data_IF_346374432697
#
_entry.id   IF_346374432697
#
_cell.length_a   1.000
_cell.length_b   1.000
_cell.length_c   1.000
_cell.angle_alpha   90.00
_cell.angle_beta   90.00
_cell.angle_gamma   90.00
#
_symmetry.space_group_name_H-M   'P 1'
#
loop_
_entity.id
_entity.type
_entity.pdbx_description
1 polymer ?
#
# COMPACT_ATOMS: atom_id res chain seq x y z
N UNK A 1 -27.70 77.62 -60.75
CA UNK A 1 -26.83 78.69 -60.26
C UNK A 1 -26.63 78.22 -58.79
N UNK A 2 -25.56 78.09 -58.22
CA UNK A 2 -24.51 78.28 -57.22
C UNK A 2 -24.55 77.83 -55.42
N UNK A 3 -23.73 77.06 -55.18
CA UNK A 3 -23.78 77.27 -53.55
C UNK A 3 -24.61 76.21 -52.52
N UNK A 4 -23.96 75.11 -51.67
CA UNK A 4 -22.46 75.09 -51.17
C UNK A 4 -22.70 73.61 -50.19
N UNK A 5 -22.10 73.11 -50.45
CA UNK A 5 -20.30 72.83 -49.12
C UNK A 5 -20.89 72.85 -47.94
N UNK A 6 -20.99 72.15 -47.19
CA UNK A 6 -20.56 71.81 -45.68
C UNK A 6 -20.34 70.75 -45.27
N UNK A 7 -19.42 69.98 -45.30
CA UNK A 7 -18.62 69.14 -44.83
C UNK A 7 -18.63 69.19 -43.39
N UNK A 8 -18.48 68.13 -42.17
CA UNK A 8 -18.27 67.71 -41.12
C UNK A 8 -17.95 66.62 -40.68
N UNK A 9 -16.75 65.76 -40.58
CA UNK A 9 -15.96 64.59 -39.46
C UNK A 9 -16.71 63.48 -39.47
N UNK A 10 -15.84 62.53 -40.15
CA UNK A 10 -15.87 61.05 -39.84
C UNK A 10 -15.59 61.17 -38.09
N UNK A 11 -16.04 60.22 -37.65
CA UNK A 11 -16.52 60.31 -36.38
C UNK A 11 -15.85 58.21 -36.30
N UNK A 12 -14.65 57.53 -36.26
CA UNK A 12 -14.27 56.48 -36.68
C UNK A 12 -14.80 55.14 -35.93
N UNK A 13 -14.78 54.25 -36.50
CA UNK A 13 -15.42 53.26 -35.99
C UNK A 13 -14.58 52.89 -34.47
N UNK A 14 -13.46 52.75 -34.36
CA UNK A 14 -12.42 52.39 -33.65
C UNK A 14 -12.81 52.22 -32.13
N UNK A 15 -13.77 53.07 -31.90
CA UNK A 15 -13.73 53.68 -30.49
C UNK A 15 -15.17 53.12 -29.83
N UNK A 16 -16.07 51.93 -30.61
CA UNK A 16 -17.39 51.58 -30.17
C UNK A 16 -16.60 50.10 -29.88
N UNK A 17 -15.93 49.44 -30.76
CA UNK A 17 -14.91 48.05 -30.73
C UNK A 17 -14.65 48.03 -29.06
N UNK A 18 -13.86 49.22 -28.99
CA UNK A 18 -12.64 49.19 -27.52
C UNK A 18 -13.88 49.37 -26.06
N UNK A 19 -14.81 49.77 -26.05
CA UNK A 19 -16.26 50.32 -24.92
C UNK A 19 -16.65 48.27 -25.25
N UNK A 20 -17.04 48.07 -26.46
CA UNK A 20 -17.62 47.10 -26.44
C UNK A 20 -16.89 45.88 -25.57
N UNK A 21 -15.47 45.61 -25.79
CA UNK A 21 -14.44 44.84 -25.05
C UNK A 21 -14.20 45.19 -23.88
N UNK A 22 -14.06 46.45 -23.54
CA UNK A 22 -14.27 46.38 -22.03
C UNK A 22 -14.77 45.67 -21.53
N UNK A 23 -16.25 46.36 -21.85
CA UNK A 23 -17.58 45.49 -21.31
C UNK A 23 -17.78 44.10 -21.56
N UNK A 24 -16.96 43.34 -22.28
CA UNK A 24 -17.32 41.88 -22.50
C UNK A 24 -15.89 41.55 -21.41
N UNK A 25 -15.07 41.75 -20.73
CA UNK A 25 -14.04 41.84 -19.96
C UNK A 25 -14.15 42.02 -18.64
N UNK A 26 -14.84 43.41 -18.34
CA UNK A 26 -15.47 43.65 -16.89
C UNK A 26 -17.14 42.42 -16.26
N UNK A 27 -17.37 42.18 -17.23
CA UNK A 27 -18.50 41.27 -16.84
C UNK A 27 -18.55 39.66 -16.03
N UNK A 28 -17.25 39.17 -16.92
CA UNK A 28 -16.62 38.49 -16.10
C UNK A 28 -15.54 38.44 -14.63
N UNK A 29 -15.24 39.53 -14.40
CA UNK A 29 -14.30 40.14 -13.39
C UNK A 29 -15.66 40.36 -12.30
N UNK A 30 -16.70 40.87 -12.52
CA UNK A 30 -17.84 41.25 -11.16
C UNK A 30 -18.51 39.86 -11.36
N UNK A 31 -18.91 38.63 -11.54
CA UNK A 31 -19.32 38.09 -11.34
C UNK A 31 -18.19 36.90 -10.34
N UNK A 32 -16.94 37.56 -10.04
CA UNK A 32 -15.96 36.92 -9.00
C UNK A 32 -16.11 37.00 -7.97
N UNK A 33 -16.88 38.69 -7.99
CA UNK A 33 -16.62 39.31 -6.49
C UNK A 33 -18.17 38.95 -5.87
N UNK A 34 -18.74 38.11 -6.08
CA UNK A 34 -20.05 38.09 -5.42
C UNK A 34 -19.94 36.90 -3.95
N UNK A 35 -19.79 37.13 -3.00
CA UNK A 35 -19.91 36.19 -2.08
C UNK A 35 -20.99 35.41 -2.35
N UNK A 36 -20.87 33.91 -2.73
CA UNK A 36 -21.39 33.48 -2.74
C UNK A 36 -21.68 32.65 -1.16
N UNK A 37 -22.57 32.95 -0.60
CA UNK A 37 -23.29 32.34 0.88
C UNK A 37 -24.19 31.33 -0.19
N UNK A 38 -23.36 29.93 0.01
CA UNK A 38 -23.91 29.09 -0.53
C UNK A 38 -23.98 27.98 0.56
N UNK A 39 -25.03 28.63 1.22
CA UNK A 39 -25.56 27.74 2.59
C UNK A 39 -25.38 26.12 2.40
N UNK A 40 -24.25 25.78 2.46
CA UNK A 40 -24.26 23.90 2.76
C UNK A 40 -24.92 23.72 3.74
N UNK A 41 -25.85 23.10 3.10
CA UNK A 41 -27.03 22.18 3.60
C UNK A 41 -26.03 20.97 3.58
N UNK A 42 -24.96 20.42 3.76
CA UNK A 42 -24.16 18.94 3.56
C UNK A 42 -24.92 18.52 4.48
N UNK A 43 -25.89 17.80 2.92
CA UNK A 43 -26.08 15.78 3.58
C UNK A 43 -24.92 15.13 3.28
N UNK A 44 -25.03 14.81 4.42
CA UNK A 44 -23.74 13.95 5.16
C UNK A 44 -23.84 12.45 3.92
N UNK A 45 -22.34 11.96 3.07
CA UNK A 45 -22.49 11.18 2.05
C UNK A 45 -22.34 9.57 2.89
N UNK A 46 -21.93 9.90 4.25
CA UNK A 46 -21.43 8.49 4.83
C UNK A 46 -22.04 8.81 6.56
N UNK A 47 -23.43 8.89 6.35
CA UNK A 47 -23.82 8.65 8.04
C UNK A 47 -23.22 6.83 8.88
N UNK A 48 -22.55 7.05 9.47
CA UNK A 48 -22.32 5.73 10.33
C UNK A 48 -20.66 5.06 9.55
N UNK A 49 -19.86 5.72 9.02
CA UNK A 49 -18.81 5.37 8.50
C UNK A 49 -17.43 5.67 9.53
N UNK A 50 -17.69 7.17 10.60
CA UNK A 50 -17.19 8.03 11.05
C UNK A 50 -18.02 8.41 12.28
N UNK A 51 -17.02 7.84 13.41
CA UNK A 51 -17.80 7.94 14.83
C UNK A 51 -17.57 9.80 14.77
N UNK A 52 -18.50 10.73 15.14
CA UNK A 52 -18.49 11.99 14.79
C UNK A 52 -18.93 12.55 14.09
N UNK A 53 -19.61 11.92 12.61
CA UNK A 53 -20.09 12.77 11.72
C UNK A 53 -20.94 13.71 11.88
N UNK A 54 -21.67 13.95 12.49
CA UNK A 54 -23.01 13.92 13.14
C UNK A 54 -22.98 15.86 12.69
N UNK A 55 -21.78 16.48 13.05
CA UNK A 55 -22.38 17.87 13.01
C UNK A 55 -20.71 18.86 12.47
N UNK A 56 -20.87 19.10 11.64
CA UNK A 56 -19.61 19.98 10.86
C UNK A 56 -19.15 19.74 9.77
N UNK A 57 -19.01 18.33 8.95
CA UNK A 57 -17.78 18.39 8.14
C UNK A 57 -18.67 19.10 6.47
N UNK A 58 -18.02 19.43 6.24
CA UNK A 58 -18.30 19.85 4.58
C UNK A 58 -18.13 18.86 3.46
N UNK A 59 -19.15 18.68 2.43
CA UNK A 59 -19.19 17.44 1.54
C UNK A 59 -18.03 17.46 1.37
N UNK A 60 -16.66 18.89 0.82
CA UNK A 60 -15.34 18.27 0.33
C UNK A 60 -14.91 18.22 1.24
N UNK A 61 -14.84 17.89 2.80
CA UNK A 61 -13.28 17.59 3.50
C UNK A 61 -14.58 15.85 3.97
N UNK A 62 -15.53 15.34 3.74
CA UNK A 62 -15.81 14.31 4.05
C UNK A 62 -14.95 13.49 2.72
N UNK A 63 -15.15 14.01 1.32
CA UNK A 63 -14.44 13.36 0.11
C UNK A 63 -13.38 13.23 -0.08
N UNK A 64 -12.89 14.02 0.67
CA UNK A 64 -10.95 13.84 1.01
C UNK A 64 -10.38 12.71 1.48
N UNK A 65 -11.23 12.99 2.87
CA UNK A 65 -11.28 12.25 4.09
C UNK A 65 -11.49 10.40 3.25
N UNK A 66 -12.65 10.34 2.54
CA UNK A 66 -12.92 9.03 1.67
C UNK A 66 -11.55 8.67 0.71
N UNK A 67 -11.02 9.57 -0.26
CA UNK A 67 -9.87 9.48 -1.15
C UNK A 67 -9.05 8.89 -0.05
N UNK A 68 -8.35 9.69 0.55
CA UNK A 68 -7.26 8.88 1.55
C UNK A 68 -7.53 7.49 2.39
N UNK A 69 -8.78 7.58 2.71
CA UNK A 69 -8.92 6.27 3.50
C UNK A 69 -8.88 5.43 2.50
N UNK A 70 -9.78 5.21 0.93
CA UNK A 70 -9.45 4.40 -0.53
C UNK A 70 -7.98 4.08 -0.41
N UNK A 71 -7.01 5.28 -0.50
CA UNK A 71 -5.88 5.21 -0.52
C UNK A 71 -4.53 4.23 0.29
N UNK A 72 -5.06 4.45 1.38
CA UNK A 72 -4.59 3.63 2.26
C UNK A 72 -4.64 2.06 2.81
N UNK A 73 -6.22 2.09 2.22
CA UNK A 73 -6.73 0.32 2.46
C UNK A 73 -5.86 -0.88 2.08
N UNK A 74 -5.13 -0.59 0.31
CA UNK A 74 -4.85 -1.80 0.03
C UNK A 74 -3.39 -1.78 0.99
N UNK A 75 -2.75 -0.99 1.31
CA UNK A 75 -1.48 -1.29 2.40
C UNK A 75 -1.74 -1.82 3.87
N UNK A 76 -2.96 -1.62 4.32
CA UNK A 76 -3.54 -1.93 5.76
C UNK A 76 -3.93 -3.83 5.37
N UNK A 77 -4.18 -3.81 4.16
CA UNK A 77 -4.86 -5.23 3.75
C UNK A 77 -3.42 -5.97 3.56
N UNK A 78 -2.54 -5.50 2.99
CA UNK A 78 -1.34 -6.26 2.60
C UNK A 78 -0.57 -6.50 4.24
N UNK A 79 -0.55 -5.60 4.67
CA UNK A 79 -0.14 -5.83 6.34
C UNK A 79 -0.66 -6.35 7.25
N UNK A 80 -2.32 -6.57 7.01
CA UNK A 80 -2.63 -7.69 7.90
C UNK A 80 -2.80 -9.00 7.05
N UNK A 81 -1.86 -9.13 5.96
CA UNK A 81 -1.87 -11.10 5.68
C UNK A 81 -0.39 -10.98 5.40
N UNK A 82 -0.17 -12.45 5.03
CA UNK A 82 1.63 -12.65 4.99
C UNK A 82 2.21 -12.18 3.70
N UNK A 83 1.44 -11.47 2.79
CA UNK A 83 1.97 -10.50 2.21
C UNK A 83 3.59 -9.97 2.50
N UNK A 84 3.42 -8.83 3.48
CA UNK A 84 4.57 -8.60 4.22
C UNK A 84 5.99 -9.53 4.66
N UNK A 85 5.57 -10.76 4.60
CA UNK A 85 7.13 -12.29 5.04
C UNK A 85 7.56 -12.23 3.67
N UNK A 86 6.26 -12.61 2.27
CA UNK A 86 6.98 -12.95 1.36
C UNK A 86 7.84 -11.97 -0.05
N UNK A 87 6.74 -10.49 0.07
CA UNK A 87 8.32 -9.71 -0.08
C UNK A 87 8.99 -9.36 0.38
N UNK A 88 9.40 -9.60 1.57
CA UNK A 88 10.58 -9.38 2.01
C UNK A 88 12.09 -10.62 1.93
N UNK A 89 11.17 -11.84 2.08
CA UNK A 89 12.32 -12.71 1.89
C UNK A 89 12.25 -13.04 -0.24
N UNK A 90 11.30 -12.83 -0.59
CA UNK A 90 11.90 -12.98 -2.46
C UNK A 90 12.42 -11.22 -2.62
N UNK A 91 12.55 -10.48 -1.67
CA UNK A 91 13.36 -8.85 -2.25
C UNK A 91 14.76 -9.69 -1.94
N UNK A 92 14.42 -10.30 -0.77
CA UNK A 92 16.00 -10.62 -0.01
C UNK A 92 16.75 -11.61 -1.02
N UNK A 93 16.13 -12.47 -1.40
CA UNK A 93 16.68 -13.68 -2.22
C UNK A 93 17.18 -13.14 -3.76
N UNK A 94 16.70 -12.31 -4.17
CA UNK A 94 16.92 -10.92 -5.49
C UNK A 94 18.46 -10.41 -5.02
N UNK A 95 18.53 -10.22 -4.00
CA UNK A 95 19.57 -9.43 -3.63
C UNK A 95 21.04 -10.55 -3.21
N UNK A 96 20.52 -11.20 -2.81
CA UNK A 96 21.47 -12.26 -2.67
C UNK A 96 21.99 -13.18 -3.81
N UNK A 97 21.22 -13.43 -4.84
CA UNK A 97 21.70 -13.27 -6.16
C UNK A 97 22.25 -12.69 -6.90
N UNK A 98 22.17 -11.15 -6.42
CA UNK A 98 23.63 -10.13 -7.01
C UNK A 98 22.80 -9.85 -8.51
N UNK A 99 21.18 -9.67 -8.69
CA UNK A 99 20.68 -9.60 -10.02
C UNK A 99 19.99 -7.73 -9.55
N UNK A 100 20.90 -7.22 -10.04
CA UNK A 100 20.31 -5.54 -10.05
C UNK A 100 19.68 -5.40 -10.78
N UNK A 101 19.76 -5.85 -12.01
CA UNK A 101 18.67 -5.74 -13.24
C UNK A 101 18.17 -7.03 -13.66
N UNK A 102 17.97 -8.15 -13.47
CA UNK A 102 17.34 -9.41 -13.72
C UNK A 102 15.86 -9.91 -13.18
N UNK A 103 15.32 -8.61 -12.09
CA UNK A 103 13.96 -9.14 -11.68
C UNK A 103 13.73 -7.84 -11.63
N UNK A 104 12.59 -7.38 -12.23
CA UNK A 104 11.73 -6.09 -11.93
C UNK A 104 11.30 -6.13 -10.75
N UNK A 105 10.56 -5.08 -9.74
CA UNK A 105 10.26 -5.19 -8.34
C UNK A 105 9.01 -5.57 -8.23
N UNK A 106 8.44 -5.05 -9.62
CA UNK A 106 6.87 -5.23 -9.91
C UNK A 106 6.71 -6.67 -10.00
N UNK A 107 7.55 -7.71 -10.31
CA UNK A 107 7.23 -9.18 -10.47
C UNK A 107 7.32 -9.75 -9.26
N UNK A 108 8.09 -9.49 -8.40
CA UNK A 108 8.48 -9.63 -7.14
C UNK A 108 7.17 -9.72 -6.29
N UNK A 109 7.02 -8.28 -6.13
CA UNK A 109 5.30 -7.61 -5.89
C UNK A 109 4.02 -9.06 -6.54
N UNK A 110 4.26 -8.95 -7.80
CA UNK A 110 3.23 -9.85 -8.11
C UNK A 110 3.14 -11.26 -7.69
N UNK A 111 4.72 -12.10 -7.57
CA UNK A 111 4.74 -13.09 -7.02
C UNK A 111 4.18 -13.53 -5.87
N UNK A 112 4.50 -11.93 -5.21
CA UNK A 112 4.38 -12.02 -3.41
C UNK A 112 3.14 -12.23 -3.50
N UNK A 113 1.87 -11.51 -4.62
CA UNK A 113 0.49 -11.19 -4.24
C UNK A 113 -0.12 -12.14 -4.35
N UNK A 114 0.38 -13.12 -5.38
CA UNK A 114 -0.10 -14.70 -5.95
C UNK A 114 0.07 -15.77 -4.77
N UNK A 115 1.08 -15.83 -4.21
CA UNK A 115 1.59 -16.87 -2.80
C UNK A 115 0.83 -16.34 -1.79
N UNK A 116 0.50 -15.11 -1.71
CA UNK A 116 -0.30 -14.28 -0.51
C UNK A 116 -1.68 -15.15 -0.49
N UNK A 117 -2.37 -14.86 -2.33
CA UNK A 117 -3.98 -15.24 -2.10
C UNK A 117 -4.00 -16.69 -2.35
N UNK A 118 -2.57 -17.30 -2.68
CA UNK A 118 -3.22 -18.67 -2.70
C UNK A 118 -3.08 -19.45 -0.99
N UNK A 119 -2.29 -18.39 0.01
CA UNK A 119 -1.86 -19.18 1.72
C UNK A 119 -2.98 -18.38 1.91
N UNK A 120 -3.97 -17.25 1.99
CA UNK A 120 -4.72 -16.73 2.55
C UNK A 120 -6.61 -16.77 2.23
N UNK A 121 -6.27 -17.99 1.16
CA UNK A 121 -7.90 -18.86 0.79
C UNK A 121 -8.53 -19.23 1.63
N UNK A 122 -8.07 -19.73 2.74
CA UNK A 122 -8.78 -20.09 4.07
C UNK A 122 -9.41 -19.40 4.78
N UNK A 123 -9.21 -17.79 4.69
CA UNK A 123 -9.21 -16.11 5.64
C UNK A 123 -10.24 -16.22 5.07
N UNK A 124 -10.17 -15.88 3.56
CA UNK A 124 -10.88 -15.10 2.36
C UNK A 124 -12.40 -15.67 2.22
N UNK A 125 -12.22 -17.72 2.27
CA UNK A 125 -13.38 -17.69 2.49
C UNK A 125 -14.15 -17.47 3.60
N UNK A 126 -13.40 -17.81 4.73
CA UNK A 126 -14.28 -17.45 6.43
C UNK A 126 -15.23 -16.31 6.31
N UNK A 127 -14.17 -15.09 5.60
CA UNK A 127 -14.67 -13.55 5.62
C UNK A 127 -15.69 -13.66 4.73
N UNK A 128 -15.54 -13.94 3.25
CA UNK A 128 -16.85 -14.30 2.23
C UNK A 128 -18.18 -14.61 2.65
N UNK A 129 -17.99 -15.72 3.48
CA UNK A 129 -19.15 -16.91 3.91
C UNK A 129 -20.14 -16.28 5.29
N UNK A 130 -18.98 -15.90 6.23
CA UNK A 130 -19.56 -14.84 7.27
C UNK A 130 -20.10 -13.79 7.56
N UNK A 131 -19.32 -13.25 6.97
CA UNK A 131 -19.14 -11.77 6.83
C UNK A 131 -20.11 -11.02 5.69
N UNK A 132 -19.33 -11.22 4.39
CA UNK A 132 -20.00 -10.38 2.84
C UNK A 132 -21.35 -10.61 2.97
N UNK A 133 -21.35 -12.48 2.37
CA UNK A 133 -22.89 -13.07 2.28
C UNK A 133 -23.87 -12.64 3.05
N UNK A 134 -24.17 -12.56 4.41
CA UNK A 134 -25.35 -12.22 5.28
C UNK A 134 -25.48 -10.20 5.31
N UNK A 135 -24.09 -9.75 4.68
CA UNK A 135 -24.06 -8.56 4.58
C UNK A 135 -24.83 -8.12 3.13
N UNK A 136 -24.50 -8.75 2.39
CA UNK A 136 -24.97 -8.38 0.52
C UNK A 136 -26.46 -9.22 0.71
N UNK A 137 -26.57 -9.67 1.64
CA UNK A 137 -28.79 -10.17 2.05
C UNK A 137 -29.33 -9.48 2.67
N UNK A 138 -28.79 -8.15 3.21
CA UNK A 138 -29.62 -7.31 4.25
C UNK A 138 -29.68 -8.01 5.41
N UNK A 139 -28.85 -8.93 5.52
CA UNK A 139 -28.84 -9.99 7.18
C UNK A 139 -28.65 -9.02 8.02
N UNK A 140 -27.41 -8.35 7.94
CA UNK A 140 -26.29 -7.51 8.94
C UNK A 140 -26.08 -6.29 8.51
N UNK A 141 -26.10 -5.52 9.08
CA UNK A 141 -25.12 -3.83 8.79
C UNK A 141 -23.79 -3.95 8.74
N UNK A 142 -23.44 -2.80 7.97
CA UNK A 142 -21.74 -3.15 7.47
C UNK A 142 -21.17 -2.81 9.30
N UNK A 143 -21.20 -2.24 9.96
CA UNK A 143 -20.21 -2.61 11.49
C UNK A 143 -20.77 -3.84 11.64
N UNK A 144 -21.44 -4.59 11.92
CA UNK A 144 -21.37 -6.04 12.88
C UNK A 144 -20.56 -6.55 11.59
N UNK A 145 -21.12 -6.80 10.04
CA UNK A 145 -19.78 -7.34 9.66
C UNK A 145 -18.63 -7.36 9.53
N UNK A 146 -18.09 -5.85 9.53
CA UNK A 146 -17.04 -5.71 10.01
C UNK A 146 -16.46 -6.78 11.41
N UNK A 147 -17.16 -6.45 12.25
CA UNK A 147 -16.77 -7.26 13.67
C UNK A 147 -16.52 -8.61 13.07
N UNK A 148 -17.80 -9.32 12.39
CA UNK A 148 -17.45 -10.83 12.05
C UNK A 148 -16.29 -10.86 11.45
N UNK A 149 -15.99 -9.96 10.01
CA UNK A 149 -14.72 -10.35 9.55
C UNK A 149 -13.43 -10.24 10.21
N UNK A 150 -13.46 -9.41 11.21
CA UNK A 150 -12.17 -9.25 11.86
C UNK A 150 -11.72 -10.55 12.63
N UNK A 151 -12.89 -11.73 13.21
CA UNK A 151 -12.10 -12.52 13.70
C UNK A 151 -11.45 -13.55 13.04
N UNK A 152 -11.80 -13.79 12.05
CA UNK A 152 -10.69 -14.75 10.59
C UNK A 152 -9.52 -14.01 10.76
N UNK A 153 -9.42 -13.14 10.87
CA UNK A 153 -8.30 -12.29 10.03
C UNK A 153 -7.17 -11.88 11.75
N UNK A 154 -8.07 -11.73 12.32
CA UNK A 154 -7.50 -12.01 14.05
C UNK A 154 -6.85 -12.76 14.42
N UNK A 155 -7.44 -14.09 14.20
CA UNK A 155 -7.37 -15.88 14.31
C UNK A 155 -5.68 -16.18 13.64
N UNK A 156 -5.85 -15.66 12.41
CA UNK A 156 -4.42 -15.59 11.64
C UNK A 156 -3.23 -14.97 12.16
N UNK A 157 -3.93 -13.76 12.27
CA UNK A 157 -2.09 -12.70 12.64
C UNK A 157 -1.92 -13.55 14.02
N UNK A 158 -2.51 -14.25 15.43
CA UNK A 158 -2.29 -14.37 16.27
C UNK A 158 -1.65 -15.65 16.42
N UNK A 159 -1.68 -16.42 15.29
CA UNK A 159 -1.36 -17.83 14.83
C UNK A 159 0.13 -17.93 14.04
N UNK A 160 0.87 -16.23 13.92
CA UNK A 160 1.98 -16.39 13.20
C UNK A 160 2.59 -15.36 14.21
N UNK A 161 1.81 -14.50 15.27
CA UNK A 161 2.13 -13.37 16.24
C UNK A 161 3.39 -14.49 17.10
N UNK A 162 4.80 -14.23 16.92
CA UNK A 162 4.73 -14.69 18.91
C UNK A 162 4.62 -14.18 19.71
N UNK A 163 4.96 -15.02 20.71
CA UNK A 163 3.90 -14.71 22.24
C UNK A 163 5.21 -13.55 22.72
N UNK A 164 6.86 -13.82 22.72
CA UNK A 164 7.44 -12.26 22.83
C UNK A 164 7.14 -11.02 22.27
N UNK A 165 6.85 -11.02 21.10
CA UNK A 165 6.24 -10.27 20.06
C UNK A 165 4.79 -9.01 20.85
N UNK A 166 4.73 -10.59 20.97
CA UNK A 166 2.67 -9.39 21.78
C UNK A 166 2.96 -9.18 22.68
N UNK A 167 3.34 -9.75 23.62
CA UNK A 167 3.72 -9.20 25.05
C UNK A 167 5.07 -8.24 24.99
N UNK A 168 5.52 -8.08 24.50
CA UNK A 168 6.81 -6.64 24.60
C UNK A 168 5.30 -5.54 23.46
N UNK A 169 4.64 -5.59 22.56
CA UNK A 169 4.15 -4.08 21.82
C UNK A 169 2.89 -4.24 22.98
N UNK A 170 2.45 -5.17 24.15
CA UNK A 170 1.52 -4.28 24.66
C UNK A 170 2.15 -4.15 26.07
N UNK A 171 2.87 -4.25 26.11
CA UNK A 171 3.86 -3.70 27.41
C UNK A 171 4.28 -1.87 26.74
N UNK A 172 4.29 -1.86 25.39
CA UNK A 172 4.81 -0.47 25.05
C UNK A 172 3.36 -0.08 24.67
N UNK A 173 2.05 -0.57 24.52
CA UNK A 173 0.90 -0.12 24.81
C UNK A 173 0.19 0.09 26.00
N UNK A 174 0.72 -0.08 27.32
CA UNK A 174 0.40 -0.23 28.31
C UNK A 174 -0.65 -0.96 28.65
N UNK A 175 -1.01 -1.70 27.88
CA UNK A 175 -2.07 -3.18 28.00
C UNK A 175 -1.42 -3.57 29.02
N UNK A 176 -2.85 -4.15 29.95
CA UNK A 176 -2.83 -4.83 31.60
C UNK A 176 -2.36 -6.55 30.86
N UNK A 177 -1.04 -6.77 31.58
CA UNK A 177 -0.53 -8.44 31.16
C UNK A 177 -1.04 -9.20 31.09
N UNK A 178 -2.08 -9.53 32.36
CA UNK A 178 -3.08 -10.76 32.24
C UNK A 178 -4.47 -10.85 31.18
N UNK A 179 -4.61 -10.01 29.57
CA UNK A 179 -5.30 -10.29 29.05
C UNK A 179 -5.01 -11.21 28.19
N UNK A 180 -6.21 -12.23 27.80
CA UNK A 180 -6.21 -12.92 26.57
C UNK A 180 -5.43 -12.58 25.47
N UNK A 181 -4.30 -13.41 24.57
CA UNK A 181 -4.04 -12.88 23.30
C UNK A 181 -5.87 -12.07 22.52
N UNK A 182 -6.60 -12.89 22.47
CA UNK A 182 -7.60 -12.60 22.06
C UNK A 182 -8.59 -11.15 21.86
N UNK A 183 -8.45 -10.77 23.50
CA UNK A 183 -8.84 -9.95 23.95
C UNK A 183 -8.04 -8.57 23.65
N UNK A 184 -7.19 -8.86 23.20
CA UNK A 184 -6.20 -7.44 23.17
C UNK A 184 -6.61 -6.30 21.85
N UNK A 185 -6.27 -5.21 22.06
CA UNK A 185 -7.09 -4.05 21.00
C UNK A 185 -6.02 -4.53 19.72
N UNK A 186 -7.00 -4.61 18.49
CA UNK A 186 -6.39 -4.47 16.93
C UNK A 186 -5.28 -3.87 16.51
N UNK A 187 -5.13 -2.67 16.99
CA UNK A 187 -3.89 -1.97 16.79
C UNK A 187 -2.51 -2.81 17.14
N UNK A 188 -2.55 -3.32 18.56
CA UNK A 188 -1.67 -4.04 18.83
C UNK A 188 -1.32 -5.31 18.52
N UNK A 189 -2.81 -5.98 17.99
CA UNK A 189 -2.35 -7.35 17.80
C UNK A 189 -1.65 -7.27 16.03
N UNK A 190 -2.20 -6.07 15.11
CA UNK A 190 -1.76 -6.10 14.36
C UNK A 190 -0.14 -5.36 14.33
N UNK A 191 0.29 -4.93 14.89
CA UNK A 191 1.52 -3.93 15.61
C UNK A 191 3.00 -4.94 15.94
N UNK A 192 1.87 -6.83 16.52
CA UNK A 192 3.11 -7.70 17.00
C UNK A 192 2.90 -8.44 15.87
N UNK A 193 2.03 -8.57 15.51
CA UNK A 193 1.75 -9.70 14.22
C UNK A 193 3.02 -8.49 12.92
N UNK A 194 2.84 -7.45 12.61
CA UNK A 194 4.08 -7.14 11.81
C UNK A 194 5.43 -7.36 12.21
N UNK A 195 5.62 -6.88 13.17
CA UNK A 195 6.91 -7.21 13.92
C UNK A 195 7.71 -8.42 14.12
N UNK A 196 6.20 -10.04 13.93
CA UNK A 196 6.65 -11.01 13.91
C UNK A 196 6.96 -11.73 12.77
N UNK A 197 6.36 -10.83 11.53
CA UNK A 197 6.67 -11.21 10.38
C UNK A 197 7.85 -10.84 9.54
N UNK A 198 7.91 -9.72 10.21
CA UNK A 198 9.51 -8.82 9.74
C UNK A 198 11.26 -9.48 10.36
N UNK A 199 10.65 -10.27 11.30
CA UNK A 199 11.55 -10.55 12.35
C UNK A 199 11.94 -12.44 11.43
N UNK A 200 10.80 -13.06 11.20
CA UNK A 200 10.28 -14.69 10.44
C UNK A 200 11.01 -13.86 8.58
N UNK A 201 11.10 -13.24 8.21
CA UNK A 201 11.29 -12.49 7.11
C UNK A 201 12.97 -12.40 6.86
N UNK A 202 13.30 -11.77 7.89
CA UNK A 202 14.48 -11.38 8.07
C UNK A 202 15.50 -13.15 8.42
N UNK A 203 15.18 -13.87 9.21
CA UNK A 203 15.96 -14.82 9.72
C UNK A 203 15.70 -16.00 8.21
N UNK A 204 14.48 -15.86 7.61
CA UNK A 204 14.45 -17.29 6.62
C UNK A 204 15.52 -16.19 5.33
N UNK A 205 15.55 -14.98 5.38
CA UNK A 205 16.08 -14.30 4.26
C UNK A 205 17.59 -14.30 4.65
N UNK A 206 17.86 -14.20 5.42
CA UNK A 206 19.49 -14.57 5.86
C UNK A 206 19.66 -15.80 5.64
N UNK A 207 18.94 -16.69 6.31
CA UNK A 207 19.14 -18.33 5.53
C UNK A 207 19.17 -18.70 3.90
N UNK A 208 18.73 -18.06 3.44
CA UNK A 208 18.82 -18.22 2.40
C UNK A 208 20.01 -17.40 1.77
N UNK A 209 20.25 -16.31 1.61
CA UNK A 209 21.67 -15.56 1.63
C UNK A 209 23.15 -16.23 2.34
N UNK A 210 23.48 -17.24 3.19
CA UNK A 210 24.66 -17.72 3.67
C UNK A 210 25.35 -18.45 2.46
N UNK A 211 24.45 -19.71 1.58
CA UNK A 211 25.18 -20.59 0.72
C UNK A 211 25.38 -19.40 -0.91
N UNK A 212 25.00 -18.36 -1.01
CA UNK A 212 25.10 -17.51 -2.24
C UNK A 212 26.11 -16.06 -1.59
N UNK A 213 26.50 -15.83 -0.32
CA UNK A 213 27.56 -15.14 0.25
C UNK A 213 28.88 -16.02 0.54
N UNK A 214 28.83 -17.36 0.28
CA UNK A 214 30.13 -18.67 0.38
C UNK A 214 30.61 -18.44 -0.54
N UNK A 215 29.82 -18.05 -1.59
CA UNK A 215 30.23 -18.38 -3.11
C UNK A 215 30.78 -16.67 -3.71
N UNK A 216 30.57 -15.68 -3.09
CA UNK A 216 31.06 -14.38 -3.06
C UNK A 216 33.03 -14.08 -2.30
N UNK A 217 32.96 -15.12 -1.31
CA UNK A 217 33.89 -15.20 -0.38
C UNK A 217 34.99 -16.04 -1.05
N UNK A 218 34.04 -17.12 -1.58
CA UNK A 218 35.76 -17.95 -2.48
C UNK A 218 36.16 -17.60 -3.83
N UNK A 219 34.97 -16.99 -4.68
CA UNK A 219 35.26 -16.34 -5.71
C UNK A 219 36.53 -14.99 -5.47
N UNK A 220 36.11 -14.05 -4.33
CA UNK A 220 36.78 -12.93 -4.63
C UNK A 220 38.53 -13.14 -3.66
N UNK A 221 38.38 -14.69 -2.85
CA UNK A 221 39.41 -15.00 -2.19
C UNK A 221 40.84 -15.33 -3.60
N UNK A 222 39.82 -16.34 -4.26
CA UNK A 222 40.72 -16.87 -5.83
C UNK A 222 41.20 -15.55 -6.87
N UNK A 223 39.95 -14.80 -6.99
CA UNK A 223 40.61 -13.20 -7.75
C UNK A 223 41.79 -12.82 -7.31
N UNK A 224 41.81 -12.28 -5.48
CA UNK A 224 42.40 -11.75 -4.98
C UNK A 224 43.64 -12.53 -5.63
N UNK A 225 43.84 -14.05 -4.99
CA UNK A 225 45.03 -14.82 -5.49
C UNK A 225 45.82 -14.88 -6.66
N UNK A 226 44.71 -14.90 -7.93
CA UNK A 226 45.56 -14.38 -9.35
C UNK A 226 45.81 -13.24 -9.77
N UNK A 227 46.00 -12.36 -8.64
CA UNK A 227 46.15 -10.49 -8.71
C UNK A 227 45.37 -9.62 -9.30
N UNK A 228 44.39 -10.53 -9.94
CA UNK A 228 43.07 -9.49 -10.71
C UNK A 228 42.12 -8.24 -9.53
N UNK A 229 42.92 -7.68 -9.13
CA UNK A 229 42.28 -6.57 -8.50
C UNK A 229 41.00 -5.79 -8.88
N UNK A 230 41.15 -5.34 -10.39
CA UNK A 230 39.92 -4.58 -11.12
C UNK A 230 38.97 -5.21 -11.66
N UNK A 231 39.26 -6.55 -11.60
CA UNK A 231 37.11 -7.28 -11.96
C UNK A 231 36.40 -7.06 -10.39
N UNK A 232 35.42 -6.92 -10.71
CA UNK A 232 34.16 -6.94 -9.91
C UNK A 232 33.96 -8.40 -9.23
N UNK A 233 34.30 -8.53 -7.98
CA UNK A 233 34.09 -10.36 -7.87
C UNK A 233 32.84 -10.74 -8.10
N UNK A 234 31.87 -10.06 -7.96
CA UNK A 234 30.09 -9.72 -7.97
C UNK A 234 29.95 -9.98 -8.96
N UNK A 235 30.70 -9.81 -10.52
CA UNK A 235 30.33 -10.31 -11.82
C UNK A 235 30.88 -11.39 -12.22
N UNK A 236 31.97 -11.76 -11.45
CA UNK A 236 32.30 -13.15 -11.77
C UNK A 236 31.43 -14.14 -11.16
N UNK A 237 30.91 -13.87 -9.83
CA UNK A 237 30.51 -14.71 -8.91
C UNK A 237 29.00 -15.33 -9.38
N UNK A 238 28.29 -14.22 -9.86
CA UNK A 238 26.89 -14.45 -10.45
C UNK A 238 26.93 -15.78 -11.33
N UNK A 239 27.57 -15.50 -12.60
CA UNK A 239 27.04 -17.17 -13.34
C UNK A 239 27.21 -18.24 -12.14
N UNK A 240 28.42 -18.29 -11.53
CA UNK A 240 27.95 -19.97 -10.14
C UNK A 240 26.68 -19.59 -9.26
N UNK A 241 26.64 -18.12 -8.86
CA UNK A 241 24.90 -18.46 -8.27
C UNK A 241 24.20 -18.91 -8.65
N UNK A 242 23.92 -18.35 -9.79
CA UNK A 242 22.54 -18.50 -10.66
C UNK A 242 22.29 -20.53 -11.26
N UNK A 243 23.92 -20.66 -11.61
CA UNK A 243 24.06 -21.94 -11.46
C UNK A 243 23.62 -23.21 -10.75
N UNK A 244 24.04 -22.77 -9.38
CA UNK A 244 23.83 -23.53 -8.24
C UNK A 244 22.51 -23.08 -8.19
N UNK A 245 22.02 -21.74 -8.02
CA UNK A 245 20.49 -21.57 -7.97
C UNK A 245 19.12 -22.62 -8.54
N UNK A 246 19.68 -22.62 -10.27
CA UNK A 246 18.93 -23.66 -10.88
C UNK A 246 19.32 -25.09 -10.62
N UNK A 247 20.44 -25.67 -10.43
CA UNK A 247 20.36 -26.62 -10.47
C UNK A 247 20.13 -27.42 -8.77
N UNK A 248 19.89 -26.54 -7.77
CA UNK A 248 18.92 -27.05 -6.34
C UNK A 248 17.14 -26.80 -6.57
N UNK A 249 17.12 -26.78 -7.65
CA UNK A 249 15.49 -25.78 -7.83
C UNK A 249 14.91 -24.96 -7.30
N UNK A 250 15.89 -23.64 -6.57
CA UNK A 250 15.79 -23.06 -5.46
C UNK A 250 14.19 -22.12 -5.71
N UNK A 251 13.86 -21.34 -6.83
CA UNK A 251 12.68 -21.17 -6.38
C UNK A 251 11.30 -22.03 -5.69
N UNK A 252 11.30 -23.85 -6.67
CA UNK A 252 10.63 -24.05 -5.64
C UNK A 252 10.62 -24.25 -3.90
N UNK A 253 12.35 -24.61 -4.20
CA UNK A 253 12.74 -24.38 -2.39
C UNK A 253 12.40 -23.34 -1.71
N UNK A 254 12.43 -21.63 -2.19
CA UNK A 254 11.97 -21.01 -1.82
C UNK A 254 10.85 -20.95 -1.57
N UNK A 255 9.73 -21.22 -2.44
CA UNK A 255 8.10 -21.18 -1.89
C UNK A 255 7.69 -21.97 -1.49
N UNK A 256 8.22 -23.25 -1.06
CA UNK A 256 8.07 -24.30 -0.36
C UNK A 256 8.12 -23.72 1.47
N UNK A 257 9.74 -23.31 1.38
CA UNK A 257 10.21 -22.69 2.54
C UNK A 257 8.95 -21.58 3.14
N UNK A 258 8.31 -20.09 2.09
CA UNK A 258 7.95 -19.27 2.40
C UNK A 258 6.08 -20.00 2.91
N UNK A 259 5.46 -21.22 1.97
CA UNK A 259 4.21 -21.54 2.28
C UNK A 259 4.39 -22.52 3.66
N UNK A 260 5.53 -23.29 3.74
CA UNK A 260 5.33 -24.14 5.14
C UNK A 260 5.89 -23.32 5.97
N UNK A 261 6.43 -21.93 6.03
CA UNK A 261 6.20 -21.17 7.03
C UNK A 261 4.96 -20.61 7.88
N UNK A 262 4.36 -20.58 7.04
CA UNK A 262 3.05 -19.92 7.17
C UNK A 262 1.70 -21.56 7.72
N UNK A 263 1.54 -21.36 9.56
CA UNK A 263 0.52 -22.04 10.04
C UNK A 263 -0.70 -22.14 9.70
N UNK A 264 -1.24 -22.97 9.28
CA UNK A 264 -2.70 -23.34 9.51
C UNK A 264 -3.25 -22.94 10.16
N UNK A 265 -4.74 -22.33 10.89
CA UNK A 265 -5.26 -22.71 11.97
C UNK A 265 -6.62 -23.45 11.87
#
# INVERSE_FOLDING_TARGET
>A
MMLAVGGARARSPRRRIALALAGALALPLLLVALPADAQQQGASILPGVIPGSTQGMTVKSQILVLMTLLGLLPVMVMMMTSFTRFVIVLSLLRQALGLQQGLPNRIITGIALILTLLVMRPVGEAVWRDAFLPYDRDKIGLEQALKIAEVPVTRFMLAQTSKTSLAQVAHLAGEPANLAPEQRSFTVKLAAFVLSELKTAFQIGAMLFIPFLIIDLVVSSVLMAMGMMMLSPLVISLPFKLLLFVLVDGWTLTVNTLVGSIHGY
#
